data_IF_526999649623
#
_entry.id   IF_526999649623
#
_cell.length_a   1.000
_cell.length_b   1.000
_cell.length_c   1.000
_cell.angle_alpha   90.00
_cell.angle_beta   90.00
_cell.angle_gamma   90.00
#
_symmetry.space_group_name_H-M   'P 1'
#
loop_
_entity.id
_entity.type
_entity.pdbx_description
1 polymer ?
#
# COMPACT_ATOMS: atom_id res chain seq x y z
N UNK A 1 -12.55 -1.74 -9.81
CA UNK A 1 -11.14 -1.42 -9.07
C UNK A 1 -11.32 -2.69 -8.22
N UNK A 2 -10.39 -3.55 -8.28
CA UNK A 2 -10.01 -4.51 -7.08
C UNK A 2 -9.65 -3.88 -5.99
N UNK A 3 -9.79 -4.58 -4.64
CA UNK A 3 -9.56 -3.89 -3.75
C UNK A 3 -8.28 -3.95 -3.21
N UNK A 4 -6.90 -4.83 -4.07
CA UNK A 4 -5.83 -4.83 -3.84
C UNK A 4 -5.43 -3.47 -4.92
N UNK A 5 -6.03 -3.03 -5.33
CA UNK A 5 -5.63 -1.55 -6.52
C UNK A 5 -5.99 -0.10 -5.60
N UNK A 6 -7.01 -0.58 -4.89
CA UNK A 6 -7.08 0.60 -3.83
C UNK A 6 -6.04 0.69 -2.60
N UNK A 7 -5.31 -0.21 -2.39
CA UNK A 7 -4.52 -0.21 -0.83
C UNK A 7 -2.98 0.20 -2.05
N UNK A 8 -3.33 0.07 -3.14
CA UNK A 8 -1.67 0.44 -4.04
C UNK A 8 -1.95 1.98 -4.37
N UNK A 9 -2.99 2.26 -4.75
CA UNK A 9 -3.36 3.80 -4.49
C UNK A 9 -3.10 4.92 -3.62
N UNK A 10 -3.65 3.89 -2.29
CA UNK A 10 -3.79 4.62 -0.86
C UNK A 10 -1.87 4.61 -0.75
N UNK A 11 -1.59 3.84 -0.99
CA UNK A 11 -0.16 3.68 -0.48
C UNK A 11 1.09 4.53 -1.24
N UNK A 12 0.63 4.86 -2.55
CA UNK A 12 1.37 5.99 -3.14
C UNK A 12 0.44 6.86 -3.03
N UNK A 13 -0.38 7.26 -2.48
CA UNK A 13 -0.92 8.65 -1.66
C UNK A 13 -0.12 8.97 -0.50
N UNK A 14 -0.09 8.30 0.31
CA UNK A 14 0.98 7.89 1.72
C UNK A 14 2.67 8.29 1.73
N UNK A 15 3.03 8.02 0.60
CA UNK A 15 4.16 8.49 -0.22
C UNK A 15 4.58 9.75 -0.60
N UNK A 16 3.43 10.34 -1.55
CA UNK A 16 3.64 11.37 -1.97
C UNK A 16 2.85 12.93 -0.78
N UNK A 17 2.57 12.11 0.22
CA UNK A 17 2.29 12.91 1.58
C UNK A 17 3.58 12.96 1.89
N UNK A 18 4.00 12.04 2.35
CA UNK A 18 5.01 12.28 3.12
C UNK A 18 6.47 13.11 2.98
N UNK A 19 6.84 13.37 1.64
CA UNK A 19 7.48 13.85 1.05
C UNK A 19 7.11 15.16 1.28
N UNK A 20 5.89 15.63 1.59
CA UNK A 20 5.25 17.02 2.02
C UNK A 20 5.66 17.57 3.23
N UNK A 21 5.92 16.36 4.12
CA UNK A 21 6.00 16.71 5.64
C UNK A 21 7.86 16.72 6.31
N UNK A 22 7.98 18.17 7.02
CA UNK A 22 8.95 18.28 7.44
C UNK A 22 10.00 17.58 8.61
N UNK A 23 9.13 17.14 9.13
CA UNK A 23 9.11 16.15 10.83
C UNK A 23 9.15 14.68 9.95
N UNK A 24 10.52 14.55 10.37
CA UNK A 24 11.14 12.61 10.01
C UNK A 24 10.71 11.54 10.66
N UNK A 25 9.84 11.78 11.83
CA UNK A 25 9.31 10.62 12.23
C UNK A 25 7.89 10.09 11.19
N UNK A 26 7.20 11.67 11.22
CA UNK A 26 6.07 11.08 10.54
C UNK A 26 6.21 11.04 8.94
N UNK A 27 7.39 11.35 8.72
CA UNK A 27 7.79 10.96 7.01
C UNK A 27 8.25 9.34 7.30
N UNK A 28 8.87 8.80 8.18
CA UNK A 28 9.37 7.49 8.46
C UNK A 28 7.57 6.69 8.51
N UNK A 29 6.76 7.07 9.83
CA UNK A 29 5.62 6.63 9.52
C UNK A 29 4.88 6.27 8.68
N UNK A 30 4.42 7.26 7.91
CA UNK A 30 3.79 7.05 6.15
C UNK A 30 4.49 6.52 5.15
N UNK A 31 5.77 6.50 5.30
CA UNK A 31 6.62 5.43 4.60
C UNK A 31 6.07 4.22 4.88
N UNK A 32 5.89 3.52 6.61
CA UNK A 32 5.95 2.49 6.94
C UNK A 32 4.41 2.03 6.08
N UNK A 33 3.34 2.74 6.37
CA UNK A 33 1.82 2.77 6.45
C UNK A 33 2.00 2.08 4.61
N UNK A 34 2.48 3.10 3.94
CA UNK A 34 2.31 2.76 2.57
C UNK A 34 3.23 1.33 2.06
N UNK A 35 4.25 1.12 2.71
CA UNK A 35 5.28 -0.18 2.35
C UNK A 35 3.87 -1.63 3.30
N UNK A 36 3.26 -1.00 4.19
CA UNK A 36 1.86 -2.49 4.83
C UNK A 36 1.06 -2.66 4.05
N UNK A 37 0.43 -1.55 3.07
CA UNK A 37 -0.82 -1.32 2.26
C UNK A 37 -0.35 -2.13 1.27
N UNK A 38 1.00 -2.02 0.80
CA UNK A 38 1.55 -2.82 -0.81
C UNK A 38 1.94 -3.96 -0.42
N UNK A 39 2.04 -4.20 0.91
CA UNK A 39 2.38 -5.90 1.30
C UNK A 39 1.11 -6.43 1.57
N UNK A 40 -0.10 -5.89 1.78
CA UNK A 40 -1.56 -6.20 1.67
C UNK A 40 -2.58 -6.27 0.47
N UNK A 41 -1.62 -5.38 -0.22
CA UNK A 41 -2.33 -5.28 -2.04
C UNK A 41 -1.75 -6.46 -2.75
N UNK A 42 -0.60 -6.90 -2.39
CA UNK A 42 -0.17 -8.08 -2.80
C UNK A 42 -0.99 -9.71 -2.25
N UNK A 43 -0.68 -9.35 -0.89
CA UNK A 43 -1.52 -10.85 -0.43
C UNK A 43 -3.05 -10.87 -0.74
N UNK A 44 -3.39 -10.25 -0.88
CA UNK A 44 -4.48 -10.30 -1.67
C UNK A 44 -5.03 -10.48 -3.11
N UNK A 45 -3.93 -10.11 -4.29
CA UNK A 45 -3.78 -10.33 -5.35
C UNK A 45 -3.34 -12.25 -5.30
N UNK A 46 -2.52 -12.57 -4.65
CA UNK A 46 -2.13 -14.05 -4.28
C UNK A 46 -3.43 -14.60 -3.61
N UNK A 47 -3.72 -14.19 -3.10
CA UNK A 47 -5.17 -14.90 -2.59
C UNK A 47 -6.51 -15.16 -3.65
N UNK A 48 -6.91 -13.53 -4.44
CA UNK A 48 -7.13 -14.06 -5.90
C UNK A 48 -6.90 -15.06 -7.00
N UNK A 49 -5.48 -15.34 -6.77
CA UNK A 49 -5.08 -15.70 -7.71
C UNK A 49 -5.09 -17.40 -7.33
N UNK A 50 -4.72 -17.72 -6.13
CA UNK A 50 -5.21 -18.86 -5.64
C UNK A 50 -6.08 -19.69 -5.53
N UNK A 51 -7.49 -18.69 -5.59
CA UNK A 51 -8.79 -19.24 -5.41
C UNK A 51 -9.87 -19.26 -6.97
N UNK A 52 -8.14 -18.85 -8.02
CA UNK A 52 -8.64 -19.10 -9.51
C UNK A 52 -7.64 -20.38 -9.78
N UNK A 53 -8.62 -22.42 -9.32
CA UNK A 53 -7.76 -22.95 -10.23
C UNK A 53 -8.19 -23.50 -11.52
N UNK A 54 -7.46 -23.61 -12.13
CA UNK A 54 -7.64 -23.74 -13.71
C UNK A 54 -7.86 -25.12 -13.94
#
# INVERSE_FOLDING_TARGET
MGTAQKLRELAAWYREFAEKTENPSIWEARLRTAEDLEAEAEALEEREVALEPA
#
